data_IF_493678544923
#
_entry.id   IF_493678544923
#
_cell.length_a   1.000
_cell.length_b   1.000
_cell.length_c   1.000
_cell.angle_alpha   90.00
_cell.angle_beta   90.00
_cell.angle_gamma   90.00
#
_symmetry.space_group_name_H-M   'P 1'
#
loop_
_entity.id
_entity.type
_entity.pdbx_description
1 polymer ?
#
# COMPACT_ATOMS: atom_id res chain seq x y z
N UNK A 1 20.20 5.64 43.92
CA UNK A 1 19.93 6.43 42.77
C UNK A 1 18.75 5.62 42.34
N UNK A 2 17.32 6.23 42.44
CA UNK A 2 16.18 5.59 41.82
C UNK A 2 15.72 5.61 40.50
N UNK A 3 16.18 4.87 39.48
CA UNK A 3 15.84 5.16 38.18
C UNK A 3 14.40 5.69 37.44
N UNK A 4 14.18 7.06 37.12
CA UNK A 4 13.26 7.47 36.54
C UNK A 4 12.53 7.05 35.73
N UNK A 5 11.64 6.12 36.02
CA UNK A 5 10.77 5.81 35.03
C UNK A 5 10.13 6.61 34.21
N UNK A 6 10.42 6.72 32.41
CA UNK A 6 10.12 7.19 31.87
C UNK A 6 8.61 7.36 31.95
N UNK A 7 8.23 8.24 31.96
CA UNK A 7 6.39 8.57 32.21
C UNK A 7 6.00 8.15 30.76
N UNK A 8 5.39 7.11 30.38
CA UNK A 8 5.18 7.21 29.14
C UNK A 8 3.85 8.25 28.64
N UNK A 9 3.86 9.28 27.76
CA UNK A 9 3.47 10.42 27.97
C UNK A 9 2.16 10.18 27.50
N UNK A 10 0.94 10.64 28.22
CA UNK A 10 -0.60 9.74 27.94
C UNK A 10 -1.12 10.30 26.39
N UNK A 11 -1.22 9.60 25.29
CA UNK A 11 -1.89 10.53 24.35
C UNK A 11 -3.19 11.29 24.70
N UNK A 12 -3.06 12.12 24.15
CA UNK A 12 -4.13 13.64 24.20
C UNK A 12 -5.02 12.95 22.79
N UNK A 13 -6.51 13.08 22.61
CA UNK A 13 -7.16 13.53 21.80
C UNK A 13 -7.80 14.42 21.46
N UNK A 14 -6.61 15.14 20.59
CA UNK A 14 -6.59 16.27 20.07
C UNK A 14 -6.20 16.33 18.28
N UNK A 15 -6.67 17.50 17.98
CA UNK A 15 -6.35 17.28 16.63
C UNK A 15 -4.73 17.77 16.43
N UNK A 16 -4.26 18.45 17.09
CA UNK A 16 -3.11 18.87 16.96
C UNK A 16 -1.76 17.84 17.37
N UNK A 17 -2.25 16.80 18.22
CA UNK A 17 -1.72 15.34 18.38
C UNK A 17 -1.49 14.77 17.15
N UNK A 18 -3.00 14.81 16.96
CA UNK A 18 -3.38 13.44 15.90
C UNK A 18 -2.48 14.10 14.59
N UNK A 19 -2.44 15.35 14.14
CA UNK A 19 -1.54 15.73 13.06
C UNK A 19 -0.24 15.80 13.30
N UNK A 20 0.44 15.79 14.39
CA UNK A 20 1.95 15.42 14.26
C UNK A 20 2.07 13.87 14.14
N UNK A 21 1.06 13.43 14.76
CA UNK A 21 1.40 11.88 14.42
C UNK A 21 1.40 11.09 12.75
N UNK A 22 -0.08 12.17 12.61
CA UNK A 22 -0.11 11.71 11.10
C UNK A 22 1.32 12.65 10.39
N UNK A 23 1.54 13.29 10.65
CA UNK A 23 3.15 13.88 9.74
C UNK A 23 4.22 12.84 9.72
N UNK A 24 4.18 12.49 11.09
CA UNK A 24 5.38 12.09 11.24
C UNK A 24 5.21 10.58 10.70
N UNK A 25 4.01 10.01 10.51
CA UNK A 25 4.00 8.30 9.86
C UNK A 25 3.57 9.33 8.04
N UNK A 26 3.45 9.87 7.64
CA UNK A 26 3.34 10.60 5.97
C UNK A 26 4.88 10.21 5.67
N UNK A 27 5.78 11.36 6.87
CA UNK A 27 7.13 11.67 6.40
C UNK A 27 7.58 10.41 6.42
N UNK A 28 7.47 8.98 6.98
CA UNK A 28 8.66 7.69 7.07
C UNK A 28 7.71 6.86 5.67
N UNK A 29 6.65 7.02 5.86
CA UNK A 29 6.01 5.79 5.22
C UNK A 29 5.22 6.12 3.49
N UNK A 30 5.07 7.51 3.39
CA UNK A 30 4.36 7.83 2.15
C UNK A 30 2.50 7.00 2.10
N UNK A 31 2.17 7.12 3.12
CA UNK A 31 1.21 6.08 3.02
C UNK A 31 -0.09 6.64 1.82
N UNK A 32 -0.96 5.76 1.58
CA UNK A 32 -2.51 5.88 1.25
C UNK A 32 -3.43 6.67 2.02
N UNK A 33 -4.40 7.20 1.91
CA UNK A 33 -5.23 7.84 2.87
C UNK A 33 -5.82 7.13 3.98
N UNK A 34 -6.42 5.76 3.29
CA UNK A 34 -6.95 4.72 4.04
C UNK A 34 -5.67 4.25 4.68
N UNK A 35 -4.35 4.50 4.82
CA UNK A 35 -3.44 3.32 5.38
C UNK A 35 -2.83 4.56 6.67
N UNK A 36 -3.24 5.21 6.64
CA UNK A 36 -3.11 6.60 7.38
C UNK A 36 -4.36 6.69 8.65
N UNK A 37 -5.46 6.51 8.06
CA UNK A 37 -6.51 6.48 8.75
C UNK A 37 -6.74 5.06 9.55
N UNK A 38 -6.26 4.37 8.97
CA UNK A 38 -6.18 2.66 9.61
C UNK A 38 -5.19 3.01 10.87
N UNK A 39 -3.79 3.68 10.53
CA UNK A 39 -2.64 3.85 11.68
C UNK A 39 -3.33 4.90 12.71
N UNK A 40 -4.31 6.27 12.43
CA UNK A 40 -4.28 6.91 13.39
C UNK A 40 -5.97 6.04 14.23
N UNK A 41 -6.34 4.90 13.51
CA UNK A 41 -7.28 4.31 14.42
C UNK A 41 -6.82 3.51 15.51
N UNK A 42 -6.13 2.87 14.70
CA UNK A 42 -5.30 1.58 15.75
C UNK A 42 -5.00 2.14 16.86
N UNK A 43 -4.07 3.42 16.63
CA UNK A 43 -3.47 4.22 17.59
C UNK A 43 -4.12 4.94 19.12
N UNK A 44 -5.44 5.41 18.66
CA UNK A 44 -6.40 6.28 19.42
C UNK A 44 -7.74 5.35 20.20
N UNK A 45 -7.63 4.40 19.40
CA UNK A 45 -9.50 3.23 19.36
C UNK A 45 -8.98 2.81 20.60
N UNK A 46 -7.69 2.09 20.71
CA UNK A 46 -6.73 1.83 22.34
C UNK A 46 -7.57 2.39 23.48
N UNK A 47 -7.23 3.86 23.08
CA UNK A 47 -7.40 4.68 24.27
C UNK A 47 -9.31 4.87 24.82
N UNK A 48 -10.02 4.48 23.70
CA UNK A 48 -11.48 4.88 23.96
C UNK A 48 -12.27 3.89 24.51
N UNK A 49 -12.56 3.89 25.75
CA UNK A 49 -13.07 2.32 26.53
C UNK A 49 -14.97 2.87 26.29
N UNK A 50 -15.69 4.15 25.98
CA UNK A 50 -16.58 4.26 25.56
C UNK A 50 -16.97 4.47 24.04
N UNK A 51 -17.98 3.62 23.28
CA UNK A 51 -18.82 4.50 22.22
C UNK A 51 -18.84 5.75 21.69
N UNK A 52 -19.21 6.60 22.99
CA UNK A 52 -19.24 8.12 22.35
C UNK A 52 -18.06 8.73 21.97
N UNK A 53 -16.91 8.34 22.93
CA UNK A 53 -15.51 8.65 22.30
C UNK A 53 -15.07 8.37 21.36
N UNK A 54 -15.46 7.22 20.78
CA UNK A 54 -15.19 6.62 19.49
C UNK A 54 -15.69 7.11 18.29
N UNK A 55 -16.74 7.96 18.38
CA UNK A 55 -17.01 8.33 17.31
C UNK A 55 -16.72 9.71 17.06
N UNK A 56 -16.40 10.79 18.03
CA UNK A 56 -15.52 11.99 18.43
C UNK A 56 -14.06 11.17 17.88
N UNK A 57 -13.11 11.08 18.15
CA UNK A 57 -12.02 9.90 17.59
C UNK A 57 -12.23 10.12 16.14
N UNK A 58 -12.65 9.34 15.34
CA UNK A 58 -13.17 9.14 14.02
C UNK A 58 -13.48 10.12 13.10
N UNK A 59 -14.44 10.80 13.71
CA UNK A 59 -14.57 12.89 13.23
C UNK A 59 -13.13 13.29 13.37
N UNK A 60 -12.75 13.64 14.44
CA UNK A 60 -11.02 14.11 14.46
C UNK A 60 -10.44 13.78 13.29
N UNK A 61 -10.15 12.38 13.76
CA UNK A 61 -9.49 11.68 12.32
C UNK A 61 -9.91 12.01 10.89
N UNK A 62 -10.99 12.66 10.86
CA UNK A 62 -11.39 12.73 9.05
C UNK A 62 -10.99 13.74 9.15
N UNK A 63 -10.79 15.27 10.15
CA UNK A 63 -10.45 16.54 10.20
C UNK A 63 -9.40 16.31 9.35
N UNK A 64 -8.25 15.70 10.55
CA UNK A 64 -7.28 15.81 9.63
C UNK A 64 -6.74 15.20 8.52
N UNK A 65 -7.05 13.70 8.42
CA UNK A 65 -7.37 13.47 7.16
C UNK A 65 -7.53 14.69 5.84
N UNK A 66 -8.26 15.13 6.03
CA UNK A 66 -8.92 16.12 5.50
C UNK A 66 -7.95 17.43 4.81
N UNK A 67 -7.41 17.62 6.01
CA UNK A 67 -6.47 19.27 6.04
C UNK A 67 -4.95 18.55 5.24
N UNK A 68 -4.71 17.15 5.28
CA UNK A 68 -3.51 16.30 4.81
C UNK A 68 -3.65 16.28 3.16
N UNK A 69 -4.87 16.02 2.99
CA UNK A 69 -5.62 15.73 1.50
C UNK A 69 -5.44 17.10 0.33
N UNK A 70 -5.96 18.42 1.41
CA UNK A 70 -6.00 19.60 1.27
C UNK A 70 -4.88 20.28 0.57
N UNK A 71 -4.17 20.13 1.73
CA UNK A 71 -2.55 20.38 1.59
C UNK A 71 -1.47 19.74 0.76
N UNK A 72 -2.04 18.67 0.43
CA UNK A 72 -1.43 17.66 -0.71
C UNK A 72 -0.11 16.89 -0.53
N UNK A 73 -0.46 16.65 1.26
CA UNK A 73 0.48 15.80 1.73
C UNK A 73 0.44 14.37 1.78
N UNK A 74 -1.24 13.62 1.45
CA UNK A 74 -1.72 12.41 1.20
C UNK A 74 -2.22 12.73 -0.56
N UNK A 75 -1.81 12.33 -0.96
CA UNK A 75 -2.02 11.85 -2.63
C UNK A 75 -1.87 10.43 -3.01
N UNK A 76 -3.52 9.96 -3.30
CA UNK A 76 -3.65 8.70 -3.89
C UNK A 76 -3.82 8.28 -4.60
N UNK A 77 -3.41 9.41 -5.69
CA UNK A 77 -3.08 9.17 -7.39
C UNK A 77 -1.63 9.10 -7.09
N UNK A 78 -0.94 9.80 -6.67
CA UNK A 78 0.06 9.71 -6.93
C UNK A 78 0.78 8.51 -6.17
N UNK A 79 0.83 8.28 -4.76
CA UNK A 79 0.83 6.73 -4.31
C UNK A 79 0.34 5.54 -5.13
N UNK A 80 -0.66 6.06 -6.47
CA UNK A 80 -0.84 4.67 -6.66
C UNK A 80 0.13 4.52 -8.10
N UNK A 81 -0.15 5.59 -8.69
CA UNK A 81 1.89 5.52 -9.83
C UNK A 81 3.12 5.46 -9.36
N UNK A 82 2.80 5.51 -8.26
CA UNK A 82 4.73 5.09 -7.67
C UNK A 82 4.65 3.98 -7.27
N UNK A 83 3.54 3.21 -6.46
CA UNK A 83 3.61 1.92 -6.61
C UNK A 83 3.24 0.88 -7.59
N UNK A 84 2.48 1.27 -8.45
CA UNK A 84 2.51 0.72 -9.36
C UNK A 84 3.97 0.64 -10.64
N UNK A 85 4.63 1.63 -10.43
CA UNK A 85 5.65 1.93 -10.77
C UNK A 85 6.74 0.37 -10.44
N UNK A 86 6.79 0.64 -9.03
CA UNK A 86 7.45 -0.16 -8.21
C UNK A 86 7.35 -1.85 -8.82
N UNK A 87 6.32 -2.22 -8.72
CA UNK A 87 5.33 -3.61 -9.22
C UNK A 87 5.95 -4.08 -10.17
N UNK A 88 5.78 -3.19 -11.20
CA UNK A 88 6.14 -3.63 -12.58
C UNK A 88 7.93 -3.08 -12.52
N UNK A 89 8.72 -2.87 -12.32
CA UNK A 89 9.93 -2.80 -11.71
C UNK A 89 10.23 -4.52 -11.32
N UNK A 90 9.17 -5.31 -10.22
CA UNK A 90 9.40 -6.24 -9.87
C UNK A 90 9.34 -7.57 -10.60
N UNK A 91 8.27 -6.74 -11.83
CA UNK A 91 7.38 -7.96 -12.98
C UNK A 91 6.29 -8.47 -12.49
N UNK A 92 5.86 -7.75 -11.56
CA UNK A 92 3.94 -8.14 -11.05
C UNK A 92 3.34 -7.87 -12.26
N UNK A 93 2.05 -8.31 -12.23
CA UNK A 93 1.02 -7.97 -13.14
C UNK A 93 0.27 -6.89 -13.38
N UNK A 94 -0.81 -6.34 -14.10
CA UNK A 94 -1.34 -5.43 -14.07
C UNK A 94 -2.29 -5.31 -12.95
N UNK A 95 -3.12 -7.10 -12.89
CA UNK A 95 -3.88 -7.85 -12.22
C UNK A 95 -3.61 -7.73 -10.73
N UNK A 96 -2.00 -7.73 -10.48
CA UNK A 96 -1.55 -8.04 -9.27
C UNK A 96 -1.73 -6.52 -8.52
N UNK A 97 -1.43 -5.66 -9.62
CA UNK A 97 -0.95 -4.25 -9.06
C UNK A 97 -2.61 -3.57 -8.66
N UNK A 98 -3.53 -4.08 -9.91
CA UNK A 98 -4.78 -3.55 -9.08
C UNK A 98 -5.22 -4.02 -7.52
N UNK A 99 -5.36 -5.24 -8.00
CA UNK A 99 -5.56 -6.26 -6.37
C UNK A 99 -4.62 -5.28 -5.17
N UNK A 100 -3.57 -5.28 -5.33
CA UNK A 100 -2.99 -4.35 -4.11
C UNK A 100 -3.51 -3.09 -4.03
N UNK A 101 -3.89 -1.82 -5.02
CA UNK A 101 -4.38 -0.68 -4.67
C UNK A 101 -5.77 -0.86 -4.11
N UNK A 102 -6.51 -1.59 -4.13
CA UNK A 102 -7.78 -2.03 -3.92
C UNK A 102 -7.65 -2.75 -2.31
N UNK A 103 -6.57 -3.36 -2.14
CA UNK A 103 -6.25 -4.07 -0.68
C UNK A 103 -5.79 -2.86 0.11
N UNK A 104 -5.17 -1.65 -0.55
CA UNK A 104 -4.76 -0.29 0.34
C UNK A 104 -5.62 0.73 0.38
N UNK A 105 -7.27 0.71 0.13
CA UNK A 105 -8.27 1.61 -0.07
C UNK A 105 -8.42 2.40 -0.93
N UNK A 106 -7.35 2.47 -2.23
CA UNK A 106 -7.49 3.59 -3.48
C UNK A 106 -8.81 3.31 -3.97
N UNK A 107 -9.58 4.66 -4.19
CA UNK A 107 -10.57 4.72 -5.26
C UNK A 107 -10.28 3.81 -6.23
N UNK A 108 -11.50 3.28 -6.37
CA UNK A 108 -11.48 2.85 -8.13
C UNK A 108 -11.53 4.11 -8.96
N UNK A 109 -11.29 4.98 -9.23
CA UNK A 109 -10.89 5.68 -10.05
C UNK A 109 -9.29 5.95 -10.52
N UNK A 110 -8.78 6.18 -9.12
CA UNK A 110 -7.35 6.42 -9.11
C UNK A 110 -6.95 4.87 -9.46
N UNK A 111 -7.64 3.80 -9.67
CA UNK A 111 -6.67 2.92 -10.26
C UNK A 111 -7.03 2.74 -11.31
N UNK A 112 -8.31 2.77 -11.92
CA UNK A 112 -8.22 3.23 -13.41
C UNK A 112 -7.25 3.69 -13.98
N UNK A 113 -7.14 4.78 -13.57
CA UNK A 113 -6.28 6.06 -14.12
C UNK A 113 -5.12 5.14 -14.75
N UNK A 114 -4.43 4.91 -13.41
CA UNK A 114 -3.08 4.09 -13.21
C UNK A 114 -2.83 3.11 -13.71
N UNK A 115 -3.98 2.19 -14.41
CA UNK A 115 -3.68 1.01 -14.85
C UNK A 115 -3.89 1.16 -16.74
N UNK A 116 -4.99 2.56 -16.89
CA UNK A 116 -4.82 3.08 -18.48
C UNK A 116 -3.47 3.69 -18.25
N UNK A 117 -2.48 4.59 -17.70
CA UNK A 117 -1.65 4.95 -18.02
C UNK A 117 -0.76 4.06 -18.12
N UNK A 118 -0.45 2.47 -17.90
CA UNK A 118 -0.04 1.52 -17.78
C UNK A 118 -0.08 1.03 -19.17
N UNK A 119 -1.00 0.85 -19.91
CA UNK A 119 -1.18 -0.04 -21.06
C UNK A 119 -0.67 1.25 -21.93
N UNK A 120 -1.10 2.43 -21.80
CA UNK A 120 -0.25 3.57 -22.67
C UNK A 120 0.88 3.49 -23.00
N UNK A 121 1.33 3.24 -21.73
CA UNK A 121 2.87 3.58 -21.90
C UNK A 121 3.27 2.01 -22.51
N UNK A 122 2.71 1.00 -22.42
CA UNK A 122 3.00 -0.49 -22.90
C UNK A 122 2.33 -1.01 -22.90
N UNK A 123 1.24 -1.11 -24.35
CA UNK A 123 0.29 -2.34 -24.44
C UNK A 123 0.61 -3.73 -23.68
N UNK A 124 1.72 -4.41 -23.90
CA UNK A 124 2.58 -5.83 -23.75
C UNK A 124 2.88 -5.68 -22.27
N UNK A 125 2.51 -4.79 -21.39
CA UNK A 125 3.66 -5.01 -20.27
C UNK A 125 3.11 -5.96 -19.24
N UNK A 126 2.57 -6.65 -18.93
CA UNK A 126 2.10 -8.11 -18.37
C UNK A 126 2.79 -8.79 -18.94
N UNK A 127 3.60 -9.25 -20.78
CA UNK A 127 4.35 -10.10 -21.18
C UNK A 127 5.46 -9.80 -20.69
N UNK A 128 5.66 -8.69 -20.67
CA UNK A 128 7.20 -8.37 -20.19
C UNK A 128 7.35 -8.47 -18.81
N UNK A 129 6.39 -8.22 -17.89
CA UNK A 129 6.40 -8.63 -16.10
C UNK A 129 6.39 -9.87 -16.26
N UNK A 130 5.71 -10.92 -17.17
CA UNK A 130 5.85 -12.38 -16.80
C UNK A 130 7.38 -12.72 -17.19
N UNK A 131 8.33 -12.22 -18.60
CA UNK A 131 9.53 -12.85 -18.41
C UNK A 131 10.41 -11.97 -17.53
N UNK A 132 10.34 -11.09 -16.90
CA UNK A 132 11.22 -10.72 -16.40
C UNK A 132 10.94 -11.77 -14.74
N UNK A 133 10.01 -11.88 -14.56
CA UNK A 133 9.84 -13.09 -13.22
C UNK A 133 9.85 -14.38 -13.82
N UNK A 134 9.92 -14.79 -15.16
CA UNK A 134 10.81 -15.89 -15.52
C UNK A 134 12.40 -16.09 -15.63
N UNK A 135 12.47 -15.10 -16.02
CA UNK A 135 14.50 -15.03 -16.11
C UNK A 135 14.90 -14.87 -14.72
N UNK A 136 14.07 -14.11 -13.21
CA UNK A 136 14.54 -14.00 -12.09
C UNK A 136 14.36 -15.06 -11.34
N UNK A 137 13.97 -15.80 -11.97
CA UNK A 137 13.36 -16.69 -10.89
C UNK A 137 13.93 -18.68 -11.21
N UNK A 138 14.32 -18.27 -12.42
CA UNK A 138 14.77 -19.18 -13.37
C UNK A 138 14.04 -20.05 -13.59
N UNK A 139 12.43 -19.97 -14.11
CA UNK A 139 11.30 -20.68 -14.51
C UNK A 139 10.84 -20.73 -16.09
N UNK A 140 10.11 -21.78 -16.47
CA UNK A 140 9.28 -21.60 -17.72
C UNK A 140 10.66 -21.87 -18.43
N UNK A 141 10.84 -20.80 -19.70
CA UNK A 141 11.92 -20.98 -20.72
C UNK A 141 12.99 -20.68 -20.49
N UNK A 142 13.23 -20.05 -18.98
CA UNK A 142 14.66 -19.75 -18.62
C UNK A 142 15.14 -20.94 -17.59
N UNK A 143 14.34 -22.01 -17.57
CA UNK A 143 14.71 -22.99 -17.34
C UNK A 143 15.52 -23.80 -18.10
N UNK A 144 16.78 -24.93 -17.26
CA UNK A 144 17.14 -26.05 -18.91
C UNK A 144 16.44 -26.87 -18.70
N UNK A 145 16.20 -27.31 -20.20
CA UNK A 145 15.39 -28.07 -20.94
C UNK A 145 14.94 -29.36 -20.10
N UNK A 146 16.01 -30.13 -20.25
CA UNK A 146 15.52 -31.45 -19.19
C UNK A 146 14.52 -31.50 -18.23
N UNK A 147 14.49 -30.27 -17.26
CA UNK A 147 13.80 -29.54 -16.14
C UNK A 147 12.53 -29.29 -16.74
N UNK A 148 11.72 -29.01 -17.64
CA UNK A 148 10.99 -27.46 -18.40
C UNK A 148 9.54 -28.31 -17.80
N UNK A 149 9.71 -29.72 -17.84
CA UNK A 149 8.19 -30.56 -17.86
C UNK A 149 8.18 -30.80 -16.74
N UNK A 150 8.90 -31.64 -15.88
CA UNK A 150 9.64 -31.67 -14.46
C UNK A 150 8.56 -30.76 -13.59
N UNK A 151 8.67 -29.49 -13.72
CA UNK A 151 8.84 -28.29 -13.38
C UNK A 151 7.14 -27.75 -13.77
N UNK A 152 6.94 -27.89 -14.38
CA UNK A 152 6.01 -26.97 -15.65
C UNK A 152 4.35 -26.58 -14.27
N UNK A 153 4.05 -27.84 -13.83
CA UNK A 153 3.17 -27.26 -12.89
C UNK A 153 3.13 -26.30 -12.10
N UNK A 154 4.13 -26.20 -11.39
CA UNK A 154 5.13 -25.00 -10.51
C UNK A 154 5.35 -24.11 -10.63
N UNK A 155 5.98 -23.86 -11.54
CA UNK A 155 6.03 -22.32 -12.50
C UNK A 155 4.97 -22.04 -12.94
N UNK A 156 4.12 -22.66 -13.56
CA UNK A 156 2.44 -21.84 -14.17
C UNK A 156 2.34 -21.58 -12.55
N UNK A 157 1.91 -22.51 -11.39
CA UNK A 157 1.67 -21.73 -9.79
C UNK A 157 2.01 -20.56 -9.54
N UNK A 158 3.52 -19.96 -9.96
CA UNK A 158 4.21 -19.30 -9.65
C UNK A 158 3.94 -17.68 -10.24
N UNK A 159 3.63 -17.88 -11.77
CA UNK A 159 2.87 -17.23 -12.40
C UNK A 159 1.48 -16.65 -12.53
N UNK A 160 0.48 -17.43 -12.14
CA UNK A 160 -0.84 -17.54 -11.59
C UNK A 160 -0.68 -16.77 -9.73
N UNK A 161 0.03 -16.77 -9.24
CA UNK A 161 0.40 -16.58 -8.02
C UNK A 161 0.89 -14.77 -8.04
N UNK A 162 1.70 -14.12 -9.31
CA UNK A 162 1.69 -13.59 -10.00
C UNK A 162 0.77 -12.22 -11.18
N UNK A 163 -0.08 -13.10 -10.88
CA UNK A 163 -1.56 -12.25 -11.67
C UNK A 163 -1.35 -12.99 -13.38
N UNK A 164 -0.50 -13.30 -13.61
CA UNK A 164 -0.32 -14.19 -15.40
C UNK A 164 -1.24 -14.93 -15.20
#
# INVERSE_FOLDING_TARGET
>A
MIPIRNRKKTLQVTVDEMRNFAFAYVEKYAPSKQQLKTYLLKKYMKLSSSDVRKKDVNKLIDIVLSDLEKNKFINDQFYSESKAKSMIQRGSSINKIRNYLIGKGIHDEFIKDTVDKIKEDNSDQDFFSAIKICKKKRIGPARTEDNRSLFYKKDISLLARNGF
#
